data_IF_740172462877
#
_entry.id   IF_740172462877
#
_cell.length_a   1.000
_cell.length_b   1.000
_cell.length_c   1.000
_cell.angle_alpha   90.00
_cell.angle_beta   90.00
_cell.angle_gamma   90.00
#
_symmetry.space_group_name_H-M   'P 1'
#
loop_
_entity.id
_entity.type
_entity.pdbx_description
1 polymer ?
#
# COMPACT_ATOMS: atom_id res chain seq x y z
N UNK A 1 0.90 -32.73 -20.73
CA UNK A 1 2.16 -32.45 -21.28
C UNK A 1 1.93 -30.95 -22.25
N UNK A 2 2.53 -30.46 -22.19
CA UNK A 2 2.95 -29.07 -23.01
C UNK A 2 3.10 -29.72 -24.70
N UNK A 3 2.14 -29.46 -25.25
CA UNK A 3 1.99 -29.55 -26.33
C UNK A 3 2.68 -28.56 -27.68
N UNK A 4 2.18 -27.58 -27.09
CA UNK A 4 2.87 -26.29 -28.04
C UNK A 4 3.00 -25.41 -27.02
N UNK A 5 3.65 -24.00 -27.44
CA UNK A 5 4.07 -22.84 -27.09
C UNK A 5 4.22 -22.18 -28.06
N UNK A 6 4.50 -20.46 -27.70
CA UNK A 6 4.20 -19.48 -28.99
C UNK A 6 5.67 -18.64 -28.40
N UNK A 7 6.20 -18.19 -29.41
CA UNK A 7 7.40 -17.61 -28.92
C UNK A 7 7.23 -16.52 -28.14
N UNK A 8 6.19 -15.90 -27.45
CA UNK A 8 5.78 -14.52 -26.91
C UNK A 8 5.95 -15.44 -25.14
N UNK A 9 5.37 -16.68 -25.05
CA UNK A 9 5.30 -17.19 -24.23
C UNK A 9 7.24 -17.75 -23.42
N UNK A 10 7.58 -17.93 -24.78
CA UNK A 10 9.26 -18.36 -24.59
C UNK A 10 10.28 -17.05 -24.42
N UNK A 11 9.74 -15.95 -24.45
CA UNK A 11 10.51 -14.72 -24.16
C UNK A 11 10.15 -14.38 -22.76
N UNK A 12 8.43 -14.70 -22.38
CA UNK A 12 8.59 -14.27 -21.06
C UNK A 12 9.06 -14.90 -19.23
N UNK A 13 9.31 -16.71 -20.33
CA UNK A 13 9.70 -17.48 -19.15
C UNK A 13 11.29 -17.51 -19.24
N UNK A 14 11.85 -16.97 -20.26
CA UNK A 14 13.54 -17.30 -20.74
C UNK A 14 13.54 -18.36 -21.38
N UNK A 15 12.44 -19.32 -21.69
CA UNK A 15 12.82 -20.22 -21.97
C UNK A 15 12.63 -21.34 -23.44
N UNK A 16 13.44 -21.49 -23.77
CA UNK A 16 13.22 -22.14 -25.50
C UNK A 16 12.54 -23.43 -25.51
N UNK A 17 11.38 -23.34 -26.76
CA UNK A 17 10.20 -24.48 -27.04
C UNK A 17 11.09 -25.97 -26.59
N UNK A 18 12.21 -26.48 -26.70
CA UNK A 18 12.42 -27.70 -26.77
C UNK A 18 12.84 -27.36 -25.05
N UNK A 19 12.46 -26.87 -24.13
CA UNK A 19 12.59 -27.12 -22.99
C UNK A 19 11.20 -27.59 -22.25
N UNK A 20 10.17 -26.94 -23.15
CA UNK A 20 8.38 -26.93 -22.77
C UNK A 20 7.95 -27.70 -22.98
N UNK A 21 8.20 -28.17 -23.98
CA UNK A 21 7.39 -29.26 -25.06
C UNK A 21 7.50 -30.41 -24.75
N UNK A 22 6.71 -31.13 -24.48
CA UNK A 22 7.62 -32.70 -24.14
C UNK A 22 7.38 -32.64 -22.39
N UNK A 23 7.38 -31.70 -22.29
CA UNK A 23 6.93 -31.98 -20.17
C UNK A 23 5.60 -32.41 -19.98
N UNK A 24 5.96 -32.61 -18.36
CA UNK A 24 4.26 -32.75 -17.84
C UNK A 24 4.03 -31.43 -17.63
N UNK A 25 2.96 -31.12 -17.80
CA UNK A 25 2.40 -29.42 -17.13
C UNK A 25 2.63 -29.09 -16.16
N UNK A 26 2.25 -30.05 -14.86
CA UNK A 26 2.50 -29.40 -13.53
C UNK A 26 3.73 -29.50 -13.03
N UNK A 27 5.26 -29.84 -13.87
CA UNK A 27 6.44 -29.14 -13.38
C UNK A 27 6.41 -27.54 -13.92
N UNK A 28 5.75 -27.13 -14.55
CA UNK A 28 4.86 -25.57 -15.49
C UNK A 28 4.69 -25.07 -14.02
N UNK A 29 3.39 -25.72 -13.79
CA UNK A 29 2.54 -25.02 -12.21
C UNK A 29 3.30 -25.11 -11.55
N UNK A 30 4.50 -25.58 -10.90
CA UNK A 30 4.89 -25.20 -10.08
C UNK A 30 5.84 -24.11 -10.31
N UNK A 31 6.71 -23.55 -11.27
CA UNK A 31 7.36 -22.41 -11.54
C UNK A 31 5.88 -21.41 -10.94
N UNK A 32 4.96 -21.79 -12.19
CA UNK A 32 4.06 -20.41 -12.00
C UNK A 32 3.26 -20.25 -10.34
N UNK A 33 3.26 -21.58 -9.97
CA UNK A 33 2.66 -21.31 -8.20
C UNK A 33 3.75 -20.42 -7.66
N UNK A 34 5.14 -20.23 -7.87
CA UNK A 34 6.09 -19.94 -6.82
C UNK A 34 5.67 -18.30 -6.86
N UNK A 35 5.63 -17.60 -7.96
CA UNK A 35 5.18 -16.59 -8.64
C UNK A 35 3.69 -15.48 -8.66
N UNK A 36 3.18 -16.42 -8.27
CA UNK A 36 1.62 -16.17 -7.83
C UNK A 36 1.57 -15.24 -6.96
N UNK A 37 0.74 -13.94 -7.77
CA UNK A 37 0.74 -12.80 -6.94
C UNK A 37 -1.02 -12.06 -6.35
N UNK A 38 -1.91 -12.76 -7.37
CA UNK A 38 -3.01 -12.48 -7.47
C UNK A 38 -4.12 -13.64 -8.06
N UNK A 39 -4.88 -14.22 -7.23
CA UNK A 39 -5.93 -15.24 -7.59
C UNK A 39 -7.52 -14.48 -8.27
N UNK A 40 -8.47 -14.91 -9.14
CA UNK A 40 -9.45 -14.08 -9.18
C UNK A 40 -10.50 -15.86 -9.45
N UNK A 41 -10.26 -16.52 -9.59
CA UNK A 41 -10.99 -17.92 -9.75
C UNK A 41 -9.48 -18.97 -10.25
N UNK A 42 -10.79 -20.17 -10.14
CA UNK A 42 -10.39 -21.25 -10.92
C UNK A 42 -10.01 -21.04 -12.23
N UNK A 43 -8.08 -21.35 -12.43
CA UNK A 43 -8.13 -21.20 -13.54
C UNK A 43 -8.07 -19.35 -14.07
N UNK A 44 -8.28 -18.40 -13.28
CA UNK A 44 -7.51 -17.01 -13.82
C UNK A 44 -6.32 -16.38 -12.65
N UNK A 45 -5.56 -16.11 -12.93
CA UNK A 45 -4.60 -15.69 -11.87
C UNK A 45 -3.49 -15.03 -12.40
N UNK A 46 -3.01 -14.30 -11.50
CA UNK A 46 -1.42 -13.64 -11.68
C UNK A 46 -0.47 -13.86 -11.20
N UNK A 47 0.77 -13.40 -11.77
CA UNK A 47 2.11 -14.29 -11.60
C UNK A 47 2.97 -12.74 -11.41
N UNK A 48 4.15 -12.56 -10.67
CA UNK A 48 4.94 -11.54 -10.83
C UNK A 48 6.52 -12.57 -11.55
N UNK A 49 7.06 -12.16 -12.34
CA UNK A 49 8.21 -12.65 -12.80
C UNK A 49 8.92 -10.86 -12.19
N UNK A 50 10.81 -11.70 -12.06
CA UNK A 50 11.55 -10.63 -11.82
C UNK A 50 12.66 -11.54 -12.78
N UNK A 51 12.79 -10.56 -13.81
CA UNK A 51 14.23 -10.47 -14.65
C UNK A 51 14.52 -9.94 -15.59
N UNK A 52 15.98 -9.77 -16.05
CA UNK A 52 16.98 -9.00 -16.21
C UNK A 52 16.95 -7.74 -15.79
N UNK A 53 16.73 -7.24 -14.21
CA UNK A 53 16.06 -5.65 -13.98
C UNK A 53 15.12 -5.49 -13.86
N UNK A 54 13.79 -5.94 -15.02
CA UNK A 54 12.33 -5.42 -15.40
C UNK A 54 11.57 -6.39 -14.16
N UNK A 55 10.31 -6.03 -13.36
CA UNK A 55 9.22 -6.92 -13.04
C UNK A 55 8.47 -6.91 -14.11
N UNK A 56 7.85 -7.64 -14.59
CA UNK A 56 6.39 -8.26 -15.51
C UNK A 56 5.26 -8.84 -14.84
N UNK A 57 4.19 -8.36 -14.63
CA UNK A 57 2.70 -9.00 -13.95
C UNK A 57 2.39 -9.61 -15.69
N UNK A 58 2.30 -11.08 -15.21
CA UNK A 58 1.33 -12.18 -16.21
C UNK A 58 -0.03 -12.42 -15.78
N UNK A 59 -1.30 -11.88 -16.64
CA UNK A 59 -2.04 -12.10 -16.20
C UNK A 59 -2.35 -13.62 -17.34
N UNK A 60 -3.28 -15.17 -16.38
CA UNK A 60 -3.14 -16.30 -16.81
C UNK A 60 -4.10 -16.55 -17.29
N UNK A 61 -5.20 -17.14 -18.08
CA UNK A 61 -6.48 -18.20 -17.83
C UNK A 61 -6.31 -18.98 -18.22
N UNK A 62 -6.62 -19.79 -17.89
CA UNK A 62 -6.47 -21.51 -18.17
C UNK A 62 -8.00 -22.10 -18.43
N UNK A 63 -7.99 -23.10 -19.49
CA UNK A 63 -9.41 -23.35 -19.85
C UNK A 63 -9.61 -24.84 -20.26
N UNK A 64 -10.50 -25.51 -19.62
CA UNK A 64 -9.83 -26.90 -20.52
C UNK A 64 -10.92 -27.42 -21.60
N UNK A 65 -9.79 -28.25 -22.67
CA UNK A 65 -10.49 -28.27 -23.75
C UNK A 65 -11.21 -29.69 -23.22
N UNK A 66 -12.49 -29.69 -24.15
CA UNK A 66 -13.20 -31.10 -24.28
C UNK A 66 -13.44 -31.65 -25.90
N UNK A 67 -13.30 -32.97 -26.11
CA UNK A 67 -14.16 -33.94 -27.28
C UNK A 67 -15.48 -33.43 -27.40
N UNK A 68 -15.46 -34.06 -28.45
CA UNK A 68 -17.65 -33.84 -28.91
C UNK A 68 -17.82 -34.77 -28.03
N UNK A 69 -17.76 -35.30 -27.21
CA UNK A 69 -17.85 -36.66 -26.23
C UNK A 69 -17.93 -36.19 -24.72
N UNK A 70 -17.43 -34.84 -24.31
CA UNK A 70 -17.10 -34.16 -23.23
C UNK A 70 -16.20 -34.65 -22.79
N UNK A 71 -15.33 -35.50 -22.97
CA UNK A 71 -14.49 -35.59 -22.11
C UNK A 71 -12.95 -34.76 -22.24
N UNK A 72 -12.22 -34.53 -21.31
CA UNK A 72 -11.44 -33.39 -21.14
C UNK A 72 -10.22 -33.78 -21.71
N UNK A 73 -10.01 -33.50 -23.00
CA UNK A 73 -8.43 -33.97 -23.68
C UNK A 73 -7.11 -33.07 -23.68
N UNK A 74 -7.38 -31.92 -22.98
CA UNK A 74 -6.42 -31.17 -22.54
C UNK A 74 -6.63 -29.52 -21.96
N UNK A 75 -5.82 -28.67 -22.22
CA UNK A 75 -5.95 -27.84 -21.44
C UNK A 75 -5.09 -26.37 -22.38
N UNK A 76 -6.19 -25.13 -22.06
CA UNK A 76 -5.56 -24.09 -23.49
C UNK A 76 -5.14 -23.11 -22.50
N UNK A 77 -4.02 -22.37 -22.21
CA UNK A 77 -3.69 -21.64 -21.39
C UNK A 77 -3.32 -20.34 -21.98
N UNK A 78 -4.03 -19.43 -22.02
CA UNK A 78 -3.88 -17.86 -22.40
C UNK A 78 -2.79 -16.94 -21.37
N UNK A 79 -1.74 -16.38 -21.65
CA UNK A 79 -0.72 -15.47 -20.93
C UNK A 79 -0.84 -14.30 -21.58
N UNK A 80 -1.19 -13.10 -21.00
CA UNK A 80 -0.67 -11.79 -21.25
C UNK A 80 -0.23 -10.81 -20.15
N UNK A 81 0.62 -10.13 -20.69
CA UNK A 81 1.79 -8.95 -19.93
C UNK A 81 0.20 -7.92 -19.60
N UNK A 82 0.77 -7.62 -18.58
CA UNK A 82 -0.60 -6.27 -17.70
C UNK A 82 0.51 -5.57 -16.95
N UNK A 83 1.52 -5.58 -17.12
CA UNK A 83 2.54 -5.39 -16.30
C UNK A 83 1.96 -3.48 -16.14
N UNK A 84 1.80 -2.75 -17.46
CA UNK A 84 1.87 -1.60 -17.85
C UNK A 84 0.29 -1.24 -16.70
N UNK A 85 -0.89 -2.17 -17.32
CA UNK A 85 -2.50 -1.89 -16.51
C UNK A 85 -2.06 -1.53 -15.26
N UNK A 86 -1.54 -2.78 -14.59
CA UNK A 86 -1.21 -3.12 -13.55
C UNK A 86 -1.14 -1.86 -12.89
N UNK A 87 0.09 -0.96 -13.32
CA UNK A 87 1.17 -0.19 -12.91
C UNK A 87 0.43 1.18 -12.96
N UNK A 88 -0.35 1.53 -14.02
CA UNK A 88 -1.35 2.68 -13.97
C UNK A 88 -2.22 2.65 -13.12
N UNK A 89 -3.32 1.32 -12.95
CA UNK A 89 -4.01 1.30 -12.27
C UNK A 89 -3.62 1.48 -10.69
N UNK A 90 -2.09 1.19 -10.04
CA UNK A 90 -1.90 1.28 -8.74
C UNK A 90 -1.39 3.12 -8.67
N UNK A 91 -1.03 3.75 -9.86
CA UNK A 91 -0.67 4.99 -9.91
C UNK A 91 -1.99 6.06 -9.65
N UNK A 92 -3.20 5.38 -10.51
CA UNK A 92 -4.64 5.93 -10.30
C UNK A 92 -4.56 6.07 -8.69
N UNK A 93 -4.79 4.56 -8.31
CA UNK A 93 -5.28 4.45 -6.58
C UNK A 93 -4.08 5.21 -5.62
N UNK A 94 -2.81 5.44 -6.08
CA UNK A 94 -2.07 5.92 -4.86
C UNK A 94 -2.34 7.84 -5.08
N UNK A 95 -2.67 8.13 -5.92
CA UNK A 95 -2.76 9.76 -6.84
C UNK A 95 -4.41 9.79 -5.95
N UNK A 96 -5.37 8.66 -6.02
CA UNK A 96 -6.74 9.12 -5.76
C UNK A 96 -6.60 9.54 -3.68
N UNK A 97 -5.95 7.94 -3.53
CA UNK A 97 -6.18 7.62 -2.17
C UNK A 97 -4.69 8.16 -1.14
N UNK A 98 -3.91 9.38 -1.42
CA UNK A 98 -2.42 9.90 -0.95
C UNK A 98 -2.77 11.14 -1.19
N UNK A 99 -1.66 11.91 -0.08
CA UNK A 99 -1.72 13.24 -0.05
C UNK A 99 -0.60 13.09 -0.70
N UNK A 100 0.29 13.94 -1.77
CA UNK A 100 0.81 14.09 -3.18
C UNK A 100 2.33 14.59 -1.79
N UNK A 101 2.49 15.64 -1.43
CA UNK A 101 3.63 15.97 -0.83
C UNK A 101 4.01 15.08 0.41
N UNK A 102 3.09 14.61 1.21
CA UNK A 102 3.76 13.95 2.44
C UNK A 102 3.31 12.20 1.93
N UNK A 103 2.80 11.48 1.04
CA UNK A 103 2.59 10.58 0.71
C UNK A 103 2.18 9.86 1.89
N UNK A 104 1.39 10.68 2.70
CA UNK A 104 0.20 9.47 3.66
C UNK A 104 -1.11 9.60 2.85
N UNK A 105 -1.96 8.69 3.43
CA UNK A 105 -3.22 8.41 3.04
C UNK A 105 -3.67 10.01 3.04
N UNK A 106 -5.06 10.32 2.37
CA UNK A 106 -5.66 11.50 2.32
C UNK A 106 -6.79 11.51 3.14
N UNK A 107 -7.66 12.42 3.47
CA UNK A 107 -8.88 12.96 3.78
C UNK A 107 -10.22 12.18 3.42
N UNK A 108 -9.91 11.68 2.02
CA UNK A 108 -11.06 11.25 1.53
C UNK A 108 -10.81 9.63 1.46
N UNK A 109 -9.73 8.94 1.21
CA UNK A 109 -9.22 7.73 2.59
C UNK A 109 -9.90 7.45 3.72
N UNK A 110 -9.38 8.48 3.87
CA UNK A 110 -9.78 7.99 5.88
C UNK A 110 -10.86 7.80 5.93
N UNK A 111 -11.85 8.61 5.45
CA UNK A 111 -13.64 8.50 5.32
C UNK A 111 -14.05 7.22 5.37
N UNK A 112 -13.40 7.06 3.83
CA UNK A 112 -13.57 5.31 3.09
C UNK A 112 -13.42 4.42 4.21
N UNK A 113 -12.11 4.17 4.31
CA UNK A 113 -11.80 3.16 5.82
C UNK A 113 -12.00 3.38 6.74
N UNK A 114 -12.78 4.51 7.78
CA UNK A 114 -13.34 4.10 8.71
C UNK A 114 -15.05 3.82 8.25
N UNK A 115 -15.63 3.70 7.09
CA UNK A 115 -16.41 3.47 7.13
C UNK A 115 -16.75 2.02 7.36
N UNK A 116 -15.88 1.47 6.62
CA UNK A 116 -15.55 0.10 6.43
C UNK A 116 -14.91 -0.82 7.71
N UNK A 117 -14.20 0.17 8.56
CA UNK A 117 -14.03 -0.60 9.79
C UNK A 117 -14.52 -0.26 11.37
N UNK A 118 -15.11 0.71 11.21
CA UNK A 118 -15.42 1.39 12.20
C UNK A 118 -16.59 0.32 13.30
N UNK A 119 -17.51 0.03 12.11
CA UNK A 119 -18.63 -1.13 12.78
C UNK A 119 -18.00 -2.23 13.76
N UNK A 120 -16.95 -2.72 13.23
CA UNK A 120 -16.51 -4.00 13.67
C UNK A 120 -15.25 -4.06 14.89
N UNK A 121 -14.47 -3.20 14.48
CA UNK A 121 -13.05 -2.83 15.44
C UNK A 121 -13.57 -1.90 16.46
N UNK A 122 -12.62 -1.81 17.63
CA UNK A 122 -12.01 -0.85 18.31
C UNK A 122 -11.09 -0.14 17.64
N UNK A 123 -11.50 1.41 17.85
CA UNK A 123 -10.38 2.17 17.20
C UNK A 123 -9.84 3.40 18.00
N UNK A 124 -8.70 3.67 17.81
CA UNK A 124 -8.14 5.21 18.85
C UNK A 124 -7.52 5.49 17.55
N UNK A 125 -7.50 6.97 17.87
CA UNK A 125 -7.39 8.36 16.98
C UNK A 125 -6.23 9.07 17.70
N UNK A 126 -5.35 9.54 16.98
CA UNK A 126 -4.10 10.25 17.72
C UNK A 126 -4.65 11.79 16.81
N UNK A 127 -4.82 12.73 16.66
CA UNK A 127 -4.76 14.14 16.03
C UNK A 127 -3.99 14.88 16.60
N UNK A 128 -3.35 15.10 15.16
CA UNK A 128 -2.35 16.05 15.99
C UNK A 128 -1.98 17.11 14.78
N UNK A 129 -2.16 18.34 15.56
CA UNK A 129 -1.97 19.96 14.78
C UNK A 129 -0.71 20.52 14.75
N UNK A 130 0.26 21.02 14.08
CA UNK A 130 1.28 21.48 14.16
C UNK A 130 1.09 23.56 14.57
N UNK A 131 1.31 23.51 15.33
CA UNK A 131 1.54 25.10 16.35
C UNK A 131 2.30 25.86 15.39
N UNK A 132 2.29 27.04 15.30
CA UNK A 132 2.76 28.14 14.21
C UNK A 132 3.50 27.31 12.97
N UNK A 133 2.83 26.87 12.40
CA UNK A 133 3.33 26.18 11.25
C UNK A 133 2.75 27.28 10.35
N UNK A 134 1.68 28.08 10.02
CA UNK A 134 1.92 29.30 9.46
C UNK A 134 2.64 30.40 9.38
N UNK A 135 3.36 30.77 11.00
CA UNK A 135 4.17 31.12 10.77
C UNK A 135 5.33 31.27 10.54
N UNK A 136 6.01 29.46 10.14
CA UNK A 136 6.77 29.26 9.45
C UNK A 136 6.89 29.57 7.33
N UNK A 137 6.00 29.26 7.17
CA UNK A 137 5.28 29.60 5.59
C UNK A 137 5.41 31.22 5.55
N UNK A 138 5.06 32.08 6.53
CA UNK A 138 4.72 33.55 6.29
C UNK A 138 6.47 34.24 6.43
N UNK A 139 7.33 33.38 7.06
CA UNK A 139 8.47 33.88 7.11
C UNK A 139 9.93 33.09 6.58
N UNK A 140 9.56 32.11 5.95
CA UNK A 140 10.64 31.42 5.41
C UNK A 140 10.12 30.73 3.88
N UNK A 141 8.72 30.92 3.83
CA UNK A 141 8.03 30.66 1.88
C UNK A 141 7.63 29.06 2.81
N UNK A 142 6.65 28.96 1.22
CA UNK A 142 5.80 27.10 1.66
C UNK A 142 6.71 26.21 1.03
N UNK A 143 8.26 26.13 0.68
CA UNK A 143 8.72 25.27 0.33
C UNK A 143 10.18 25.04 1.67
N UNK A 144 9.96 25.72 3.00
CA UNK A 144 10.47 25.42 4.01
C UNK A 144 9.46 24.66 4.82
N UNK A 145 7.48 25.21 4.60
CA UNK A 145 6.77 24.14 5.65
C UNK A 145 6.62 22.99 4.80
N UNK A 146 6.61 22.85 3.24
CA UNK A 146 6.31 21.53 2.60
C UNK A 146 7.32 20.70 3.47
N UNK A 147 8.78 21.34 3.68
CA UNK A 147 10.06 20.41 4.31
C UNK A 147 9.52 19.85 5.67
N UNK A 148 8.95 20.04 6.53
CA UNK A 148 8.34 20.54 7.47
C UNK A 148 7.38 19.53 7.44
N UNK A 149 6.06 18.98 6.60
CA UNK A 149 5.69 18.23 6.75
C UNK A 149 5.99 17.12 6.10
N UNK A 150 6.48 17.02 5.13
CA UNK A 150 7.22 15.61 5.38
C UNK A 150 8.08 15.14 6.20
N UNK A 151 9.07 16.01 7.02
CA UNK A 151 9.49 15.87 8.26
C UNK A 151 8.47 15.24 9.18
N UNK A 152 7.33 15.62 9.57
CA UNK A 152 6.60 15.11 10.48
C UNK A 152 5.79 13.85 9.61
N UNK A 153 5.11 13.76 8.71
CA UNK A 153 4.93 12.54 7.82
C UNK A 153 6.02 11.60 8.00
N UNK A 154 6.96 11.57 8.33
CA UNK A 154 8.18 10.36 8.12
C UNK A 154 8.51 10.25 9.68
N UNK A 155 8.36 11.11 10.71
CA UNK A 155 8.58 10.81 12.00
C UNK A 155 7.57 10.36 12.48
N UNK A 156 6.07 10.45 11.77
CA UNK A 156 4.99 9.44 12.11
C UNK A 156 4.86 8.26 11.80
N UNK A 157 5.45 7.62 10.59
CA UNK A 157 6.11 6.31 10.02
C UNK A 157 6.85 5.47 11.04
N UNK A 158 7.63 6.35 11.41
CA UNK A 158 8.94 5.48 11.82
C UNK A 158 8.24 5.35 13.40
N UNK A 159 7.16 6.38 14.23
CA UNK A 159 6.89 5.78 15.49
C UNK A 159 5.27 5.26 15.44
N UNK A 160 4.84 4.98 14.30
CA UNK A 160 4.05 4.21 14.17
C UNK A 160 3.76 3.21 13.00
N UNK A 161 4.56 2.38 12.78
CA UNK A 161 4.90 1.60 11.57
C UNK A 161 3.46 0.69 11.57
N UNK A 162 3.25 0.58 9.99
CA UNK A 162 2.05 -0.53 9.91
C UNK A 162 0.84 0.17 10.27
N UNK A 163 0.62 1.50 11.13
CA UNK A 163 -0.70 1.68 11.29
C UNK A 163 -1.23 2.97 9.80
N UNK A 164 -2.42 3.07 10.33
CA UNK A 164 -3.21 4.07 9.49
C UNK A 164 -2.90 5.69 9.80
N UNK A 165 -1.90 5.97 8.67
CA UNK A 165 -1.66 7.61 9.12
C UNK A 165 -1.94 8.22 7.60
N UNK A 166 -2.85 9.60 8.42
CA UNK A 166 -3.40 10.30 7.45
C UNK A 166 -3.32 11.70 7.66
N UNK A 167 -2.81 12.53 6.42
CA UNK A 167 -2.93 14.00 6.88
C UNK A 167 -4.21 14.76 5.81
N UNK A 168 -4.80 15.37 6.66
CA UNK A 168 -5.86 15.87 6.73
C UNK A 168 -6.44 16.89 5.55
N UNK A 169 -5.30 17.84 5.97
CA UNK A 169 -5.10 18.65 5.44
C UNK A 169 -4.38 19.93 5.82
N UNK A 170 -3.79 21.10 5.12
CA UNK A 170 -2.84 21.89 6.18
C UNK A 170 -1.75 20.79 6.84
N UNK A 171 -1.66 21.82 8.45
CA UNK A 171 -1.16 21.10 9.14
C UNK A 171 -1.73 19.99 10.30
N UNK A 172 -2.51 19.60 9.85
CA UNK A 172 -3.90 18.47 10.31
C UNK A 172 -2.86 17.28 9.82
N UNK A 173 -3.08 16.09 10.95
CA UNK A 173 -2.72 14.96 10.47
C UNK A 173 -3.34 13.93 11.55
N UNK A 174 -3.39 12.97 11.41
CA UNK A 174 -4.21 11.78 11.99
C UNK A 174 -3.74 10.63 11.76
N UNK A 175 -3.40 9.38 13.33
CA UNK A 175 -3.17 8.13 13.19
C UNK A 175 -4.31 7.54 14.17
N UNK A 176 -4.95 6.54 13.04
CA UNK A 176 -5.70 5.52 13.52
C UNK A 176 -5.12 4.01 13.64
N UNK A 177 -5.52 3.60 14.73
CA UNK A 177 -4.82 2.38 15.66
C UNK A 177 -6.15 1.62 15.80
N UNK A 178 -6.08 0.60 15.00
CA UNK A 178 -6.94 -0.75 14.90
C UNK A 178 -7.15 -2.06 16.03
N UNK A 179 -8.03 -1.77 16.93
CA UNK A 179 -7.79 -3.29 17.89
C UNK A 179 -7.96 -2.03 19.35
N UNK A 180 -7.82 -3.00 20.36
CA UNK A 180 -8.13 -2.48 21.73
C UNK A 180 -6.35 -1.96 22.02
N UNK A 181 -6.87 -0.62 22.73
CA UNK A 181 -5.59 0.30 23.52
C UNK A 181 -6.16 0.90 24.72
N UNK A 182 -4.98 0.67 25.35
CA UNK A 182 -5.33 1.38 26.49
C UNK A 182 -4.84 3.06 26.53
N UNK A 183 -5.53 3.87 27.39
CA UNK A 183 -5.05 5.28 27.21
C UNK A 183 -3.79 5.07 27.50
N UNK A 184 -2.91 4.59 28.51
CA UNK A 184 -1.62 4.88 29.10
C UNK A 184 -0.60 4.23 28.27
N UNK A 185 -1.23 3.00 26.78
CA UNK A 185 -0.65 3.21 25.92
C UNK A 185 -0.26 3.98 24.65
N UNK A 186 -1.78 5.17 24.38
CA UNK A 186 -1.69 5.77 23.84
C UNK A 186 -1.54 7.39 24.00
N UNK A 187 -0.86 7.51 25.65
CA UNK A 187 -0.58 8.21 25.73
C UNK A 187 1.30 8.60 25.92
N UNK A 188 1.68 7.46 26.22
CA UNK A 188 3.08 6.58 26.04
C UNK A 188 3.46 6.94 24.75
N UNK A 189 2.61 6.54 23.58
CA UNK A 189 3.15 6.72 22.02
C UNK A 189 2.58 8.01 21.79
N UNK A 190 1.70 8.73 22.25
CA UNK A 190 1.87 10.28 22.08
C UNK A 190 2.71 11.70 22.58
N UNK A 191 3.14 10.94 23.33
CA UNK A 191 4.11 11.71 24.06
C UNK A 191 5.67 11.30 23.44
N UNK A 192 5.44 10.15 23.01
CA UNK A 192 7.17 9.77 22.30
C UNK A 192 7.05 10.59 20.80
N UNK A 193 5.94 10.40 20.28
CA UNK A 193 6.10 11.19 18.81
C UNK A 193 6.12 12.98 19.10
N UNK A 194 5.47 13.41 19.84
CA UNK A 194 5.75 14.72 20.56
C UNK A 194 6.92 15.09 20.92
N UNK A 195 7.63 13.99 22.06
CA UNK A 195 9.28 14.54 21.96
C UNK A 195 10.17 14.57 20.58
N UNK A 196 9.91 13.37 19.94
CA UNK A 196 10.64 13.28 18.45
C UNK A 196 10.22 14.44 17.49
N UNK A 197 9.06 14.99 17.38
CA UNK A 197 8.67 16.34 16.46
C UNK A 197 9.17 17.35 17.37
N UNK A 198 9.36 17.56 18.61
CA UNK A 198 10.09 18.88 19.10
C UNK A 198 11.43 18.81 19.15
N UNK A 199 12.16 17.45 19.29
CA UNK A 199 13.84 17.40 19.04
C UNK A 199 14.15 17.69 17.34
N UNK A 200 13.48 17.62 16.34
CA UNK A 200 13.47 17.50 14.77
C UNK A 200 12.97 18.64 14.57
N UNK A 201 12.34 19.68 15.09
CA UNK A 201 12.27 21.20 14.86
C UNK A 201 13.36 22.18 15.69
N UNK A 202 14.03 21.64 16.95
CA UNK A 202 15.02 22.09 17.53
C UNK A 202 16.64 22.58 16.75
N UNK A 203 16.27 21.30 15.98
CA UNK A 203 17.61 21.06 15.02
C UNK A 203 17.89 22.05 13.60
N UNK A 204 16.36 22.29 13.44
CA UNK A 204 16.31 23.24 12.24
C UNK A 204 16.21 24.71 12.58
N UNK A 205 16.84 25.35 12.22
CA UNK A 205 17.03 26.77 12.33
C UNK A 205 15.62 27.27 11.30
N UNK A 206 14.80 26.93 11.16
CA UNK A 206 13.80 27.26 10.00
C UNK A 206 12.60 27.05 11.29
N UNK A 207 12.84 25.78 12.19
CA UNK A 207 11.77 25.15 12.24
C UNK A 207 11.26 24.97 13.69
N UNK A 208 12.77 26.32 14.63
CA UNK A 208 12.25 25.79 16.18
C UNK A 208 11.11 26.75 16.52
N UNK A 209 10.72 27.58 16.25
CA UNK A 209 9.15 27.82 16.42
C UNK A 209 7.86 27.43 16.27
N UNK A 210 8.17 26.08 15.85
CA UNK A 210 7.36 24.94 15.87
C UNK A 210 7.16 24.40 17.10
N UNK A 211 5.76 24.01 17.52
CA UNK A 211 5.43 22.50 18.17
C UNK A 211 4.30 21.60 17.15
N UNK A 212 3.90 21.06 18.14
CA UNK A 212 2.89 19.88 17.96
C UNK A 212 2.12 19.96 19.15
N UNK A 213 0.18 20.03 18.98
CA UNK A 213 -0.61 19.54 19.98
C UNK A 213 -1.13 18.29 19.43
N UNK A 214 -1.34 17.16 20.50
CA UNK A 214 -2.03 15.69 20.36
C UNK A 214 -2.88 15.28 20.63
N UNK A 215 -4.02 15.71 20.21
CA UNK A 215 -5.35 15.04 20.95
C UNK A 215 -5.61 13.14 20.62
N UNK A 216 -6.42 12.98 22.18
CA UNK A 216 -6.25 11.49 21.41
C UNK A 216 -8.10 11.06 22.03
N UNK A 217 -8.18 10.11 21.37
CA UNK A 217 -10.01 9.74 21.14
C UNK A 217 -10.03 8.30 21.02
N UNK A 218 -11.00 7.60 22.02
CA UNK A 218 -10.54 5.56 21.67
C UNK A 218 -12.36 5.96 21.59
N UNK A 219 -12.71 4.56 20.90
CA UNK A 219 -14.30 4.13 20.88
C UNK A 219 -14.43 2.72 22.08
N UNK A 220 -13.13 2.84 23.09
CA UNK A 220 -13.65 2.09 24.19
C UNK A 220 -13.69 2.60 25.43
N UNK A 221 -13.71 4.38 25.02
CA UNK A 221 -13.85 5.46 26.33
C UNK A 221 -15.79 5.33 25.88
N UNK A 222 -16.53 5.34 27.43
CA UNK A 222 -18.07 5.61 27.28
C UNK A 222 -18.41 6.67 27.50
N UNK A 223 -17.86 7.79 26.98
CA UNK A 223 -17.40 9.23 26.57
C UNK A 223 -18.07 9.58 24.85
N UNK A 224 -17.36 8.78 24.47
CA UNK A 224 -17.29 8.77 22.69
C UNK A 224 -18.70 8.01 22.03
N UNK A 225 -19.53 9.43 22.14
CA UNK A 225 -20.35 9.14 20.94
C UNK A 225 -20.60 9.55 19.63
#
# INVERSE_FOLDING_TARGET
WAAMVNAKFEEYFAAKEKNIVGKPYEEWKHVIQKSLCKTYGEGHFEIRLHGDGEERILEFHEEPIFDVFRNRVGQFCFCRDVTIERTFEHQIWISANTDALTGLYNRRFFYEYMNENRKENQLSLLYVDLDDFKKVNDAHGHHIGDGALELVARLMREAFPGDFIVRLGGDEFLICLVGERSLAFLEEKANRLLQSLLEAFQVSDYLRVMSASIGIASSADPGTK
#
